data_IF_673524410644
#
_entry.id   IF_673524410644
#
_cell.length_a   1.000
_cell.length_b   1.000
_cell.length_c   1.000
_cell.angle_alpha   90.00
_cell.angle_beta   90.00
_cell.angle_gamma   90.00
#
_symmetry.space_group_name_H-M   'P 1'
#
loop_
_entity.id
_entity.type
_entity.pdbx_description
1 polymer ?
#
# COMPACT_ATOMS: atom_id res chain seq x y z
N UNK A 1 5.04 44.87 -0.08
CA UNK A 1 5.86 43.49 0.50
C UNK A 1 4.86 43.68 1.83
N UNK A 2 3.98 42.53 1.27
CA UNK A 2 3.17 42.33 2.97
C UNK A 2 3.83 41.06 3.25
N UNK A 3 4.34 41.71 4.59
CA UNK A 3 5.30 40.55 5.75
C UNK A 3 4.51 39.89 6.25
N UNK A 4 4.35 38.13 6.74
CA UNK A 4 3.53 37.82 7.90
C UNK A 4 3.57 37.80 9.02
N UNK A 5 3.08 37.75 9.45
CA UNK A 5 2.92 37.98 11.40
C UNK A 5 2.71 36.85 11.74
N UNK A 6 3.56 35.73 12.08
CA UNK A 6 3.35 34.42 12.62
C UNK A 6 2.90 34.90 14.50
N UNK A 7 2.03 34.79 14.98
CA UNK A 7 1.32 34.56 15.77
C UNK A 7 1.36 33.42 16.59
N UNK A 8 2.84 33.01 17.73
CA UNK A 8 2.96 31.80 18.61
C UNK A 8 1.91 32.32 19.94
N UNK A 9 0.93 31.75 19.99
CA UNK A 9 0.07 31.15 21.38
C UNK A 9 0.60 30.33 22.29
N UNK A 10 1.35 31.14 23.19
CA UNK A 10 1.46 30.62 24.18
C UNK A 10 0.41 30.68 25.35
N UNK A 11 0.09 29.17 25.81
CA UNK A 11 -1.12 29.21 26.61
C UNK A 11 -0.40 28.24 27.68
N UNK A 12 -1.34 28.48 29.23
CA UNK A 12 -0.13 28.15 30.46
C UNK A 12 -0.39 26.45 30.68
N UNK A 13 0.41 26.17 31.44
CA UNK A 13 0.74 25.10 32.35
C UNK A 13 -0.74 25.19 33.38
N UNK A 14 -1.94 24.83 33.16
CA UNK A 14 -2.85 24.63 34.13
C UNK A 14 -3.41 23.39 34.64
N UNK A 15 -2.34 23.18 35.94
CA UNK A 15 -3.31 22.26 37.05
C UNK A 15 -4.19 21.35 37.68
N UNK A 16 -4.05 20.34 37.72
CA UNK A 16 -4.38 19.25 38.55
C UNK A 16 -5.83 19.08 38.65
N UNK A 17 -6.61 17.60 38.20
CA UNK A 17 -7.58 16.53 39.41
C UNK A 17 -8.47 17.70 39.49
N UNK A 18 -9.87 16.36 39.18
CA UNK A 18 -10.07 14.95 39.79
C UNK A 18 -11.45 14.59 39.75
N UNK A 19 -11.44 12.87 38.78
CA UNK A 19 -12.51 12.31 39.16
C UNK A 19 -14.14 12.58 38.68
N UNK A 20 -14.59 11.34 37.97
CA UNK A 20 -15.31 10.49 37.78
C UNK A 20 -16.63 10.87 38.30
N UNK A 21 -17.84 10.01 37.26
CA UNK A 21 -18.67 9.07 36.82
C UNK A 21 -19.47 9.01 36.15
N UNK A 22 -20.09 8.69 34.97
CA UNK A 22 -19.72 7.22 34.55
C UNK A 22 -21.02 7.27 33.09
N UNK A 23 -20.02 7.74 31.73
CA UNK A 23 -20.83 7.81 30.95
C UNK A 23 -19.95 7.12 30.26
N UNK A 24 -19.64 5.75 29.97
CA UNK A 24 -18.87 4.96 29.32
C UNK A 24 -19.90 4.67 27.82
N UNK A 25 -19.87 5.77 26.73
CA UNK A 25 -20.71 5.42 25.90
C UNK A 25 -20.11 4.58 24.69
N UNK A 26 -21.07 3.20 24.40
CA UNK A 26 -21.06 2.06 23.49
C UNK A 26 -21.35 2.80 22.29
N UNK A 27 -20.83 3.73 22.24
CA UNK A 27 -20.77 4.26 20.62
C UNK A 27 -19.31 4.99 20.24
N UNK A 28 -18.51 4.66 20.32
CA UNK A 28 -17.00 4.83 19.50
C UNK A 28 -16.73 3.63 18.82
N UNK A 29 -17.05 2.58 18.07
CA UNK A 29 -16.74 2.03 17.37
C UNK A 29 -16.83 1.91 15.95
N UNK A 30 -17.21 2.73 15.43
CA UNK A 30 -17.71 3.62 13.91
C UNK A 30 -17.30 4.32 13.48
N UNK A 31 -16.39 5.11 14.22
CA UNK A 31 -14.75 6.34 14.01
C UNK A 31 -13.77 6.06 13.42
N UNK A 32 -13.45 4.27 13.76
CA UNK A 32 -12.05 4.34 13.56
C UNK A 32 -11.53 4.09 12.14
N UNK A 33 -10.95 4.82 11.05
CA UNK A 33 -10.90 5.04 10.23
C UNK A 33 -9.78 4.05 10.25
N UNK A 34 -9.86 3.10 9.70
CA UNK A 34 -8.82 2.02 9.58
C UNK A 34 -7.53 2.52 9.20
N UNK A 35 -6.18 2.94 9.10
CA UNK A 35 -5.06 2.89 8.89
C UNK A 35 -4.91 2.28 8.04
N UNK A 36 -5.22 2.95 6.72
CA UNK A 36 -4.47 2.56 5.15
C UNK A 36 -2.65 2.31 5.49
N UNK A 37 -2.94 1.06 5.73
CA UNK A 37 -1.59 0.19 5.64
C UNK A 37 -0.87 -0.18 4.02
N UNK A 38 0.58 -0.51 4.24
CA UNK A 38 0.97 -1.34 3.29
C UNK A 38 0.29 -3.02 3.01
N UNK A 39 -0.45 -3.63 2.08
CA UNK A 39 -0.70 -4.80 2.72
C UNK A 39 0.52 -5.89 2.93
N UNK A 40 -0.05 -7.17 3.61
CA UNK A 40 1.41 -8.41 3.45
C UNK A 40 0.63 -9.24 2.40
N UNK A 41 1.01 -9.86 1.83
CA UNK A 41 0.09 -11.34 0.92
C UNK A 41 0.74 -12.27 1.41
N UNK A 42 0.44 -12.99 1.84
CA UNK A 42 0.63 -15.06 2.27
C UNK A 42 1.18 -15.48 1.28
N UNK A 43 2.58 -16.38 1.48
CA UNK A 43 3.18 -16.68 0.57
C UNK A 43 2.22 -17.99 -0.22
N UNK A 44 1.27 -18.02 0.62
CA UNK A 44 0.25 -19.43 0.24
C UNK A 44 -0.35 -19.25 -1.11
N UNK A 45 -0.38 -17.74 -1.43
CA UNK A 45 -1.04 -16.57 -2.85
C UNK A 45 -0.44 -17.09 -4.06
N UNK A 46 1.03 -17.67 -3.66
CA UNK A 46 2.40 -17.24 -4.53
C UNK A 46 2.29 -19.09 -4.83
N UNK A 47 1.70 -20.27 -4.35
CA UNK A 47 2.11 -21.24 -4.73
C UNK A 47 0.64 -21.70 -5.37
N UNK A 48 1.08 -22.16 -6.76
CA UNK A 48 0.52 -23.06 -7.60
C UNK A 48 -0.21 -24.37 -7.52
N UNK A 49 -1.71 -23.88 -7.65
CA UNK A 49 -2.28 -26.09 -7.64
C UNK A 49 -1.97 -26.39 -9.19
N UNK A 50 -2.28 -27.87 -9.08
CA UNK A 50 -1.83 -28.75 -10.25
C UNK A 50 -2.80 -28.27 -10.99
N UNK A 51 -4.22 -27.91 -11.20
CA UNK A 51 -5.52 -27.39 -11.84
C UNK A 51 -5.06 -25.89 -12.52
N UNK A 52 -4.28 -24.95 -11.82
CA UNK A 52 -3.65 -24.02 -12.63
C UNK A 52 -2.83 -24.19 -13.63
N UNK A 53 -1.73 -25.19 -13.57
CA UNK A 53 -0.91 -25.79 -14.52
C UNK A 53 -1.95 -25.55 -15.45
N UNK A 54 -2.39 -26.78 -15.94
CA UNK A 54 -3.72 -27.43 -16.66
C UNK A 54 -4.18 -26.01 -17.22
N UNK A 55 -4.56 -25.02 -16.81
CA UNK A 55 -5.09 -23.85 -17.28
C UNK A 55 -4.25 -22.96 -18.08
N UNK A 56 -3.20 -22.56 -17.38
CA UNK A 56 -2.05 -21.68 -18.06
C UNK A 56 -1.41 -22.22 -18.95
N UNK A 57 -1.32 -23.41 -18.79
CA UNK A 57 -0.08 -24.21 -19.56
C UNK A 57 1.37 -23.94 -18.98
N UNK A 58 1.55 -23.73 -17.69
CA UNK A 58 3.10 -23.38 -17.33
C UNK A 58 3.27 -24.71 -16.73
N UNK A 59 4.98 -25.20 -16.93
CA UNK A 59 5.53 -25.78 -16.05
C UNK A 59 6.41 -25.79 -15.14
N UNK A 60 5.65 -26.39 -14.07
CA UNK A 60 6.69 -26.44 -12.49
C UNK A 60 8.33 -26.88 -13.11
N UNK A 61 8.30 -27.75 -13.60
CA UNK A 61 9.75 -28.05 -14.09
C UNK A 61 10.72 -27.36 -14.51
N UNK A 62 10.11 -26.61 -15.68
CA UNK A 62 10.75 -25.69 -16.35
C UNK A 62 10.19 -24.29 -16.06
N UNK A 63 10.20 -23.43 -15.48
CA UNK A 63 9.94 -22.14 -15.15
C UNK A 63 10.88 -20.82 -16.41
N UNK A 64 9.96 -20.26 -16.74
CA UNK A 64 10.37 -19.25 -17.65
C UNK A 64 11.02 -18.10 -16.73
N UNK A 65 12.34 -17.91 -17.98
CA UNK A 65 13.65 -17.19 -16.92
C UNK A 65 13.08 -15.27 -17.17
N UNK A 66 12.01 -15.06 -17.78
CA UNK A 66 11.84 -13.78 -18.48
C UNK A 66 10.02 -13.29 -17.97
N UNK A 67 9.98 -12.50 -17.04
CA UNK A 67 8.87 -11.73 -17.60
C UNK A 67 8.31 -10.47 -18.24
N UNK A 68 7.41 -11.10 -19.05
CA UNK A 68 6.97 -9.52 -19.83
C UNK A 68 5.66 -9.08 -19.02
N UNK A 69 6.54 -7.58 -18.43
CA UNK A 69 5.38 -6.68 -17.65
C UNK A 69 4.66 -5.85 -18.40
N UNK A 70 3.66 -5.36 -18.54
CA UNK A 70 3.13 -4.52 -18.85
C UNK A 70 1.74 -3.20 -18.08
N UNK A 71 2.22 -2.19 -17.98
CA UNK A 71 1.27 -1.88 -17.29
C UNK A 71 0.15 -1.05 -18.02
N UNK A 72 -0.99 -1.66 -16.89
CA UNK A 72 -2.58 -2.01 -17.69
C UNK A 72 -3.78 -0.62 -17.12
N UNK A 73 -2.96 -0.59 -15.44
CA UNK A 73 -3.57 0.42 -14.37
C UNK A 73 -3.20 1.48 -14.51
N UNK A 74 -3.64 2.86 -14.03
CA UNK A 74 -2.80 4.38 -14.17
C UNK A 74 -2.56 4.41 -12.47
N UNK A 75 -1.48 4.96 -12.29
CA UNK A 75 -0.95 5.48 -10.79
C UNK A 75 -1.57 6.00 -10.19
N UNK A 76 -2.59 6.82 -10.75
CA UNK A 76 -3.37 8.20 -10.08
C UNK A 76 -4.05 7.09 -9.21
N UNK A 77 -4.65 7.92 -7.90
CA UNK A 77 -4.71 7.79 -6.37
C UNK A 77 -4.64 6.46 -6.17
N UNK A 78 -3.08 6.07 -6.48
CA UNK A 78 -2.74 4.98 -5.69
C UNK A 78 -1.73 5.64 -4.90
N UNK A 79 -1.40 4.64 -3.68
CA UNK A 79 -0.25 5.26 -2.46
C UNK A 79 1.14 5.50 -3.38
N UNK A 80 2.06 6.15 -2.29
CA UNK A 80 3.12 6.47 -3.03
C UNK A 80 3.82 5.38 -3.08
N UNK A 81 4.00 4.07 -2.42
CA UNK A 81 4.78 3.45 -2.59
C UNK A 81 4.57 2.39 -3.49
N UNK A 82 3.19 2.32 -4.21
CA UNK A 82 2.98 1.90 -5.40
C UNK A 82 3.81 2.36 -7.13
N UNK A 83 3.37 4.35 -6.45
CA UNK A 83 3.99 4.83 -7.92
C UNK A 83 5.95 4.58 -8.01
N UNK A 84 6.25 4.49 -5.97
CA UNK A 84 7.67 4.57 -6.58
C UNK A 84 8.13 2.90 -6.93
N UNK A 85 7.16 2.08 -6.88
CA UNK A 85 7.76 0.95 -7.25
C UNK A 85 7.71 1.05 -8.94
N UNK A 86 7.08 1.34 -9.59
CA UNK A 86 6.54 1.67 -10.98
C UNK A 86 7.74 2.41 -11.12
N UNK A 87 8.25 3.49 -10.99
CA UNK A 87 9.29 4.57 -10.92
C UNK A 87 10.37 3.22 -11.48
N UNK A 88 10.82 2.53 -10.24
CA UNK A 88 11.90 1.42 -9.79
C UNK A 88 11.94 -0.10 -11.03
N UNK A 89 10.87 0.25 -11.44
CA UNK A 89 10.48 -0.99 -12.72
C UNK A 89 10.58 -0.40 -14.11
N UNK A 90 10.55 0.66 -14.13
CA UNK A 90 10.51 1.52 -15.36
C UNK A 90 9.21 1.76 -16.27
N UNK A 91 8.10 1.06 -15.31
CA UNK A 91 6.96 0.71 -15.74
C UNK A 91 6.16 2.58 -16.11
N UNK A 92 6.86 3.49 -16.37
CA UNK A 92 6.66 5.48 -16.64
C UNK A 92 5.10 4.96 -17.11
N UNK A 93 5.72 4.62 -18.87
CA UNK A 93 4.45 4.66 -20.07
C UNK A 93 3.63 3.45 -19.79
N UNK A 94 1.72 3.79 -20.06
CA UNK A 94 1.32 2.76 -19.99
C UNK A 94 1.09 1.85 -21.14
N UNK A 95 0.69 1.01 -21.40
CA UNK A 95 0.32 -0.11 -22.28
C UNK A 95 2.01 -0.60 -23.51
N UNK A 96 3.34 -0.09 -22.59
CA UNK A 96 4.37 -0.51 -23.09
C UNK A 96 5.18 -1.75 -22.27
N UNK A 97 5.88 -2.65 -23.12
CA UNK A 97 6.03 -3.94 -22.79
C UNK A 97 7.33 -3.85 -22.39
N UNK A 98 7.87 -4.17 -21.26
CA UNK A 98 9.05 -4.45 -20.57
C UNK A 98 9.42 -5.47 -20.14
N UNK A 99 10.70 -6.10 -20.18
CA UNK A 99 11.36 -7.35 -19.98
C UNK A 99 11.89 -7.67 -18.60
N UNK A 100 11.34 -8.34 -17.44
CA UNK A 100 12.34 -8.37 -16.11
C UNK A 100 12.42 -9.98 -15.99
N UNK A 101 14.01 -10.09 -15.20
CA UNK A 101 14.18 -11.31 -14.72
C UNK A 101 12.88 -11.95 -13.62
N UNK A 102 12.96 -13.19 -14.32
CA UNK A 102 12.20 -14.02 -13.15
C UNK A 102 13.05 -13.72 -11.81
N UNK A 103 12.37 -13.36 -10.44
CA UNK A 103 12.90 -14.00 -9.20
C UNK A 103 12.50 -15.42 -9.20
N UNK A 104 14.08 -15.98 -9.65
CA UNK A 104 14.02 -17.20 -8.73
C UNK A 104 13.87 -17.64 -7.26
N UNK A 105 12.73 -18.10 -7.28
CA UNK A 105 12.11 -18.23 -5.85
C UNK A 105 13.42 -19.27 -5.36
#
# INVERSE_FOLDING_TARGET
MAGILCKVVQRPLGRLQTVTKGAESLICTDWIRHKFTKSRIPDKVFQPSPEDHEKYGGDPRNPHKLHIVTRIKSTRRRPYWEKDTIKMLGLQKKCKRYNHFGKLG
#
